data_IF_092108516924
#
_entry.id   IF_092108516924
#
_cell.length_a   1.000
_cell.length_b   1.000
_cell.length_c   1.000
_cell.angle_alpha   90.00
_cell.angle_beta   90.00
_cell.angle_gamma   90.00
#
_symmetry.space_group_name_H-M   'P 1'
#
loop_
_entity.id
_entity.type
_entity.pdbx_description
1 polymer ?
#
# COMPACT_ATOMS: atom_id res chain seq x y z
N UNK A 1 14.30 19.45 8.19
CA UNK A 1 13.99 17.98 7.83
C UNK A 1 14.83 17.09 7.49
N UNK A 2 15.95 17.51 7.67
CA UNK A 2 16.89 16.14 7.55
C UNK A 2 17.06 15.30 9.18
N UNK A 3 15.87 15.74 10.17
CA UNK A 3 16.51 14.88 11.65
C UNK A 3 15.23 14.02 12.03
N UNK A 4 14.39 13.74 10.77
CA UNK A 4 13.37 12.54 11.47
C UNK A 4 13.50 11.96 12.12
N UNK A 5 14.51 10.80 11.71
CA UNK A 5 14.77 9.45 11.58
C UNK A 5 15.76 9.39 13.35
N UNK A 6 16.34 10.64 13.48
CA UNK A 6 17.30 10.83 14.72
C UNK A 6 16.25 11.13 15.41
N UNK A 7 15.45 11.98 15.36
CA UNK A 7 14.16 11.89 16.48
C UNK A 7 13.39 10.61 16.70
N UNK A 8 13.29 9.60 16.11
CA UNK A 8 12.36 8.63 16.07
C UNK A 8 13.34 7.54 17.01
N UNK A 9 15.18 7.52 16.54
CA UNK A 9 15.67 6.61 17.31
C UNK A 9 15.54 7.52 18.51
N UNK A 10 15.77 8.61 19.09
CA UNK A 10 16.05 8.98 20.60
C UNK A 10 14.59 9.08 21.49
N UNK A 11 13.85 8.76 20.43
CA UNK A 11 12.34 8.49 21.44
C UNK A 11 11.76 7.30 21.23
N UNK A 12 12.77 6.25 20.62
CA UNK A 12 12.42 5.12 20.44
C UNK A 12 11.70 4.34 21.64
N UNK A 13 12.23 4.24 22.72
CA UNK A 13 12.08 4.13 23.95
C UNK A 13 10.68 4.42 24.63
N UNK A 14 10.26 5.54 24.10
CA UNK A 14 9.37 6.76 24.87
C UNK A 14 7.94 6.37 23.98
N UNK A 15 7.43 5.93 23.14
CA UNK A 15 6.57 5.65 22.19
C UNK A 15 6.51 4.30 21.57
N UNK A 16 5.28 4.48 21.83
CA UNK A 16 4.90 2.71 21.00
C UNK A 16 4.83 2.80 19.60
N UNK A 17 4.07 3.82 18.89
CA UNK A 17 4.19 3.91 17.63
C UNK A 17 4.52 5.21 16.99
N UNK A 18 5.11 5.58 15.74
CA UNK A 18 5.64 6.36 14.78
C UNK A 18 4.70 6.80 13.90
N UNK A 19 4.76 7.79 13.66
CA UNK A 19 4.37 8.34 12.65
C UNK A 19 5.13 9.49 11.71
N UNK A 20 5.00 9.74 9.96
CA UNK A 20 5.65 10.41 9.67
C UNK A 20 5.00 10.50 8.57
N UNK A 21 4.29 11.80 7.95
CA UNK A 21 3.87 11.98 6.74
C UNK A 21 4.48 13.40 6.99
N UNK A 22 3.86 13.81 5.30
CA UNK A 22 3.67 15.41 4.42
C UNK A 22 2.67 16.36 5.83
N UNK A 23 2.74 17.60 5.66
CA UNK A 23 2.28 18.46 7.00
C UNK A 23 0.72 18.39 6.54
N UNK A 24 0.25 18.15 5.50
CA UNK A 24 -0.70 18.59 4.45
C UNK A 24 -1.77 16.74 4.70
N UNK A 25 -1.08 15.86 5.39
CA UNK A 25 -1.71 14.95 5.10
C UNK A 25 -3.03 14.70 6.52
N UNK A 26 -4.08 14.27 6.21
CA UNK A 26 -5.39 14.20 7.61
C UNK A 26 -4.59 12.74 8.03
N UNK A 27 -4.33 12.46 9.28
CA UNK A 27 -4.25 11.17 10.08
C UNK A 27 -5.39 11.35 11.21
N UNK A 28 -6.34 10.26 10.93
CA UNK A 28 -7.50 10.16 11.83
C UNK A 28 -7.10 9.01 13.13
N UNK A 29 -7.71 8.89 14.15
CA UNK A 29 -7.78 7.78 15.09
C UNK A 29 -8.14 6.44 14.61
N UNK A 30 -9.29 6.32 13.29
CA UNK A 30 -9.19 5.72 12.75
C UNK A 30 -8.33 4.96 11.85
N UNK A 31 -7.32 5.53 11.18
CA UNK A 31 -6.21 5.08 10.44
C UNK A 31 -5.31 4.42 11.58
N UNK A 32 -5.29 5.07 12.66
CA UNK A 32 -4.16 4.72 13.46
C UNK A 32 -4.44 3.47 14.56
N UNK A 33 -6.17 3.38 14.46
CA UNK A 33 -6.55 2.03 15.42
C UNK A 33 -6.22 0.55 14.45
N UNK A 34 -6.89 1.50 13.04
CA UNK A 34 -7.04 0.32 11.92
C UNK A 34 -5.61 -0.40 11.74
N UNK A 35 -4.26 0.49 11.83
CA UNK A 35 -3.43 0.12 11.31
C UNK A 35 -2.59 -0.70 12.59
N UNK A 36 -2.93 -0.77 13.91
CA UNK A 36 -2.50 -1.57 15.17
C UNK A 36 -3.10 -2.69 14.79
N UNK A 37 -4.52 -2.73 14.56
CA UNK A 37 -5.20 -3.58 14.87
C UNK A 37 -4.79 -4.79 13.49
N UNK A 38 -4.62 -4.57 12.28
CA UNK A 38 -3.65 -5.18 11.26
C UNK A 38 -2.98 -5.50 11.30
N UNK A 39 -1.85 -4.40 12.07
CA UNK A 39 -0.08 -4.98 12.25
C UNK A 39 -0.14 -6.00 13.23
N UNK A 40 -0.79 -5.64 14.48
CA UNK A 40 -0.86 -7.00 15.36
C UNK A 40 -2.06 -8.56 14.40
N UNK A 41 -2.72 -8.42 14.01
CA UNK A 41 -3.17 -9.84 13.29
C UNK A 41 -1.96 -10.21 12.25
N UNK A 42 -0.91 -9.32 11.36
CA UNK A 42 0.23 -9.74 10.86
C UNK A 42 1.25 -10.72 11.79
N UNK A 43 1.17 -9.93 12.75
CA UNK A 43 2.26 -10.09 13.48
C UNK A 43 2.04 -11.76 14.48
N UNK A 44 0.84 -12.09 14.25
CA UNK A 44 -0.07 -13.44 14.81
C UNK A 44 0.39 -14.43 13.70
N UNK A 45 0.15 -13.83 12.34
CA UNK A 45 0.10 -14.43 11.38
C UNK A 45 2.08 -14.74 11.15
N UNK A 46 2.83 -14.29 11.03
CA UNK A 46 4.04 -14.03 11.10
C UNK A 46 4.47 -15.35 12.26
N UNK A 47 3.74 -15.51 13.36
CA UNK A 47 4.37 -15.94 14.00
C UNK A 47 3.82 -17.48 13.81
N UNK A 48 2.75 -17.94 13.42
CA UNK A 48 2.36 -19.15 12.74
C UNK A 48 2.78 -19.51 11.35
N UNK A 49 3.57 -18.35 10.66
CA UNK A 49 4.36 -19.06 9.61
C UNK A 49 5.11 -19.65 9.19
N UNK A 50 4.83 -21.19 8.16
CA UNK A 50 6.19 -22.04 8.44
C UNK A 50 7.25 -21.55 8.18
N UNK A 51 8.91 -21.93 8.59
CA UNK A 51 9.94 -21.60 7.42
C UNK A 51 10.24 -21.50 6.08
N UNK A 52 9.45 -22.73 5.57
CA UNK A 52 9.79 -23.19 4.02
C UNK A 52 8.65 -23.80 4.00
N UNK A 53 8.17 -23.57 2.84
CA UNK A 53 7.07 -24.35 1.78
C UNK A 53 6.94 -25.62 1.03
N UNK A 54 6.97 -26.55 1.83
CA UNK A 54 7.66 -28.12 0.64
C UNK A 54 6.74 -28.48 -0.65
N UNK A 55 5.64 -27.70 -0.68
CA UNK A 55 4.75 -27.76 -2.04
C UNK A 55 5.55 -27.27 -3.17
N UNK A 56 6.58 -26.00 -2.58
CA UNK A 56 6.68 -25.30 -3.70
C UNK A 56 7.91 -25.62 -4.63
N UNK A 57 8.04 -25.86 -5.78
CA UNK A 57 9.16 -26.41 -6.65
C UNK A 57 10.13 -25.19 -6.96
N UNK A 58 11.81 -25.46 -6.25
CA UNK A 58 12.57 -24.34 -6.42
C UNK A 58 12.56 -23.71 -7.14
N UNK A 59 12.42 -23.95 -8.55
CA UNK A 59 12.40 -23.51 -9.74
C UNK A 59 11.05 -22.80 -10.04
N UNK A 60 10.31 -22.69 -9.89
CA UNK A 60 9.11 -21.88 -10.02
C UNK A 60 9.08 -20.67 -9.92
N UNK A 61 8.43 -19.70 -10.50
CA UNK A 61 8.78 -18.36 -10.36
C UNK A 61 7.82 -17.72 -9.17
N UNK A 62 8.28 -17.17 -8.05
CA UNK A 62 7.85 -16.23 -7.13
C UNK A 62 6.59 -15.40 -7.52
N UNK A 63 6.89 -15.03 -8.64
CA UNK A 63 5.57 -13.98 -9.15
C UNK A 63 4.67 -15.03 -9.73
N UNK A 64 4.83 -15.76 -10.29
CA UNK A 64 3.84 -16.93 -10.80
C UNK A 64 3.20 -17.99 -9.53
N UNK A 65 3.73 -17.71 -8.47
CA UNK A 65 3.25 -18.62 -7.56
C UNK A 65 2.46 -17.76 -6.57
N UNK A 66 1.34 -18.57 -6.32
CA UNK A 66 0.52 -18.59 -4.82
C UNK A 66 0.16 -17.53 -4.39
N UNK A 67 -0.64 -16.93 -5.34
CA UNK A 67 -1.44 -15.39 -5.04
C UNK A 67 -2.43 -16.22 -3.47
N UNK A 68 -2.49 -17.08 -3.33
CA UNK A 68 -3.11 -17.99 -2.25
C UNK A 68 -2.43 -18.68 -1.31
N UNK A 69 -2.84 -19.17 -0.29
CA UNK A 69 -2.12 -20.10 1.00
C UNK A 69 -0.58 -19.31 1.19
N UNK A 70 -0.79 -20.02 2.86
CA UNK A 70 0.43 -19.82 3.77
C UNK A 70 1.45 -19.33 2.99
N UNK A 71 2.07 -18.16 3.62
CA UNK A 71 2.76 -17.57 3.62
C UNK A 71 4.13 -17.59 4.41
N UNK A 72 5.37 -17.71 3.83
CA UNK A 72 6.71 -18.19 5.01
C UNK A 72 6.81 -16.97 5.53
N UNK A 73 7.20 -17.27 6.83
CA UNK A 73 8.04 -16.06 7.90
C UNK A 73 8.82 -14.89 7.07
N UNK A 74 9.60 -15.08 6.55
CA UNK A 74 10.37 -14.35 5.54
C UNK A 74 9.19 -13.31 4.98
N UNK A 75 8.19 -13.69 4.12
CA UNK A 75 7.06 -13.04 3.36
C UNK A 75 6.32 -12.20 4.07
N UNK A 76 6.06 -12.94 5.17
CA UNK A 76 5.43 -12.34 6.16
C UNK A 76 5.89 -11.00 6.79
N UNK A 77 7.42 -11.48 7.25
CA UNK A 77 7.84 -10.04 7.57
C UNK A 77 8.01 -8.89 6.63
N UNK A 78 7.81 -8.97 5.67
CA UNK A 78 7.83 -8.05 4.66
C UNK A 78 6.04 -7.37 4.07
N UNK A 79 5.00 -7.78 5.12
CA UNK A 79 3.91 -7.07 5.05
C UNK A 79 4.13 -5.85 6.06
N UNK A 80 3.41 -4.74 5.97
CA UNK A 80 2.15 -4.04 6.24
C UNK A 80 1.55 -3.30 6.46
N UNK A 81 0.95 -2.86 7.10
CA UNK A 81 -0.48 -1.78 6.40
C UNK A 81 0.01 -0.80 5.85
N UNK A 82 -0.68 -0.90 4.17
CA UNK A 82 -0.35 0.47 3.91
C UNK A 82 -1.42 1.40 3.69
N UNK A 83 -1.14 2.64 3.23
CA UNK A 83 -2.34 3.76 3.15
C UNK A 83 -2.14 4.14 1.63
N UNK A 84 -3.05 4.81 0.92
CA UNK A 84 -3.85 4.73 -0.65
C UNK A 84 -3.17 6.76 -0.12
N UNK A 85 -2.85 7.99 -0.87
CA UNK A 85 -2.91 8.92 -0.31
C UNK A 85 -3.97 9.43 -1.77
N UNK A 86 -5.24 10.45 -1.22
CA UNK A 86 -6.43 11.01 -1.73
C UNK A 86 -6.63 12.65 -1.77
N UNK A 87 -7.14 12.84 -2.63
CA UNK A 87 -7.58 14.32 -2.65
C UNK A 87 -9.15 14.30 -2.75
N UNK A 88 -9.41 16.04 -2.57
CA UNK A 88 -10.94 15.61 -3.21
C UNK A 88 -11.38 16.88 -4.18
N UNK A 89 -11.88 16.15 -4.75
CA UNK A 89 -12.33 17.21 -6.26
C UNK A 89 -12.88 18.49 -5.83
N UNK A 90 -11.99 19.36 -5.96
CA UNK A 90 -12.41 20.79 -5.72
C UNK A 90 -13.68 21.58 -6.72
N UNK A 91 -13.06 21.03 -8.14
CA UNK A 91 -14.00 21.81 -9.48
C UNK A 91 -13.83 20.58 -10.77
N UNK A 92 -14.85 19.74 -10.30
CA UNK A 92 -14.77 18.60 -11.70
C UNK A 92 -14.90 19.49 -13.32
N UNK A 93 -15.66 20.76 -13.39
CA UNK A 93 -15.12 21.32 -14.46
C UNK A 93 -13.81 21.71 -15.26
N UNK A 94 -13.36 22.25 -14.10
CA UNK A 94 -11.68 22.92 -14.43
C UNK A 94 -11.26 21.35 -14.30
N UNK A 95 -10.95 20.39 -13.24
CA UNK A 95 -10.10 19.65 -13.16
C UNK A 95 -10.89 17.88 -13.22
N UNK A 96 -10.56 17.07 -14.01
CA UNK A 96 -11.09 16.30 -14.19
C UNK A 96 -10.39 15.06 -13.96
N UNK A 97 -11.24 14.06 -13.34
CA UNK A 97 -10.63 12.36 -13.11
C UNK A 97 -10.15 11.57 -14.48
N UNK A 98 -9.55 10.78 -14.60
CA UNK A 98 -9.39 10.26 -16.02
C UNK A 98 -10.52 9.57 -16.16
N UNK A 99 -10.66 9.33 -17.02
CA UNK A 99 -11.78 8.85 -18.43
C UNK A 99 -11.57 7.48 -18.74
N UNK A 100 -10.24 7.21 -19.22
CA UNK A 100 -9.89 5.68 -19.83
C UNK A 100 -9.42 5.50 -18.85
N UNK A 101 -9.71 4.12 -18.17
CA UNK A 101 -9.46 3.61 -17.09
C UNK A 101 -8.85 2.34 -17.71
N UNK A 102 -7.73 1.64 -16.67
CA UNK A 102 -7.56 0.23 -17.62
C UNK A 102 -8.58 -0.66 -17.46
N UNK A 103 -8.53 -1.51 -18.78
CA UNK A 103 -9.20 -2.63 -19.41
C UNK A 103 -9.80 -3.76 -18.22
N UNK A 104 -10.20 -3.15 -16.82
CA UNK A 104 -11.29 -4.41 -15.81
C UNK A 104 -12.01 -3.36 -15.39
N UNK A 105 -12.91 -4.17 -15.83
CA UNK A 105 -14.01 -3.99 -15.87
C UNK A 105 -14.73 -3.30 -14.10
N UNK A 106 -15.61 -2.68 -14.09
CA UNK A 106 -16.02 -1.76 -12.35
C UNK A 106 -16.69 -2.33 -11.84
N UNK A 107 -16.80 -3.13 -10.77
CA UNK A 107 -17.72 -4.03 -10.47
C UNK A 107 -17.97 -3.56 -8.56
N UNK A 108 -19.31 -3.43 -8.08
CA UNK A 108 -19.38 -3.13 -6.74
C UNK A 108 -20.11 -3.87 -5.76
N UNK A 109 -19.94 -5.13 -6.17
CA UNK A 109 -20.69 -6.69 -5.74
C UNK A 109 -19.56 -7.18 -4.85
N UNK A 110 -19.42 -6.70 -4.19
CA UNK A 110 -18.40 -7.41 -2.97
C UNK A 110 -19.33 -9.31 -2.49
N UNK A 111 -17.96 -10.22 -3.19
CA UNK A 111 -18.30 -11.09 -2.66
C UNK A 111 -18.94 -12.40 -1.04
N UNK A 112 -19.96 -12.57 -1.65
CA UNK A 112 -20.32 -13.09 -0.01
C UNK A 112 -21.33 -11.89 0.57
N UNK A 113 -21.56 -10.77 -0.21
CA UNK A 113 -22.25 -9.67 0.87
C UNK A 113 -23.29 -9.16 -0.07
N UNK A 114 -24.48 -8.88 0.25
CA UNK A 114 -24.98 -8.21 -0.03
C UNK A 114 -25.51 -6.25 -0.37
N UNK A 115 -25.26 -6.17 -2.00
CA UNK A 115 -25.69 -4.65 -2.41
C UNK A 115 -24.63 -4.29 -2.49
N UNK A 116 -24.90 -2.90 -3.58
CA UNK A 116 -23.39 -2.38 -3.74
C UNK A 116 -22.25 -1.68 -2.82
N UNK A 117 -21.33 -2.03 -2.65
CA UNK A 117 -20.29 -1.41 -1.70
C UNK A 117 -19.33 -0.18 -2.58
N UNK A 118 -19.57 0.86 -1.87
CA UNK A 118 -18.38 2.17 -2.46
C UNK A 118 -17.17 2.47 -0.92
N UNK A 119 -16.47 3.33 -1.50
CA UNK A 119 -15.94 3.60 -0.44
C UNK A 119 -16.46 4.25 0.02
N UNK A 120 -16.21 4.94 1.62
CA UNK A 120 -16.84 5.95 2.93
C UNK A 120 -15.61 6.59 2.79
N UNK A 121 -16.59 8.17 2.55
CA UNK A 121 -15.06 9.10 2.18
C UNK A 121 -15.40 10.06 4.32
N UNK A 122 -16.37 9.49 4.97
CA UNK A 122 -16.40 10.07 6.18
C UNK A 122 -15.55 9.54 7.60
N UNK A 123 -14.68 8.12 6.89
CA UNK A 123 -13.42 7.96 7.52
C UNK A 123 -12.62 8.74 7.04
N UNK A 124 -11.98 8.90 5.69
CA UNK A 124 -10.98 9.97 5.31
C UNK A 124 -10.91 11.41 5.69
N UNK A 125 -11.82 12.06 5.03
CA UNK A 125 -12.16 12.91 4.21
C UNK A 125 -13.34 13.87 4.30
N UNK A 126 -14.15 13.43 5.30
CA UNK A 126 -14.97 14.41 5.56
C UNK A 126 -14.08 15.14 7.13
N UNK A 127 -14.20 16.86 6.88
CA UNK A 127 -13.68 17.92 7.58
C UNK A 127 -14.59 18.97 8.25
N UNK A 128 -15.86 18.30 8.75
CA UNK A 128 -17.30 19.70 8.65
C UNK A 128 -16.34 20.69 9.94
N UNK A 129 -15.63 20.62 10.70
CA UNK A 129 -14.72 21.40 11.90
C UNK A 129 -13.88 22.09 11.16
N UNK A 130 -13.33 21.81 9.68
CA UNK A 130 -12.03 22.82 9.27
C UNK A 130 -13.02 23.82 8.39
N UNK A 131 -11.93 24.87 8.29
CA UNK A 131 -11.97 25.86 6.82
C UNK A 131 -11.21 25.39 5.35
N UNK A 132 -11.52 24.30 5.02
CA UNK A 132 -11.19 23.85 3.87
C UNK A 132 -10.67 24.84 2.97
N UNK A 133 -9.79 24.81 1.76
CA UNK A 133 -9.58 25.60 0.76
C UNK A 133 -10.79 25.99 0.08
N UNK A 134 -11.14 26.93 -0.28
CA UNK A 134 -11.68 27.42 -1.14
C UNK A 134 -12.49 26.88 -2.35
N UNK A 135 -13.53 26.15 -1.99
CA UNK A 135 -14.22 25.31 -2.89
C UNK A 135 -14.18 23.89 -2.48
N UNK A 136 -13.55 23.72 -2.03
CA UNK A 136 -13.79 21.91 -1.25
C UNK A 136 -14.35 21.17 -0.57
N UNK A 137 -15.71 20.81 -0.64
CA UNK A 137 -16.81 20.32 0.07
C UNK A 137 -15.90 19.97 1.17
N UNK A 138 -16.77 20.24 2.71
CA UNK A 138 -16.31 19.21 4.02
C UNK A 138 -16.75 17.72 4.02
N UNK A 139 -18.05 17.45 3.19
CA UNK A 139 -18.67 16.20 3.00
C UNK A 139 -18.36 15.67 1.82
N UNK A 140 -17.27 15.47 1.38
CA UNK A 140 -17.15 15.05 0.42
C UNK A 140 -18.02 13.37 -0.59
N UNK A 141 -18.56 13.31 -1.22
CA UNK A 141 -19.19 12.05 -1.87
C UNK A 141 -17.92 10.89 -2.28
N UNK A 142 -18.44 9.22 -2.38
CA UNK A 142 -17.22 8.77 -2.99
C UNK A 142 -16.78 8.96 -4.20
N UNK A 143 -17.46 9.81 -5.32
CA UNK A 143 -17.28 9.92 -6.17
C UNK A 143 -16.20 11.24 -6.24
N UNK A 144 -16.39 12.18 -5.40
CA UNK A 144 -15.84 12.90 -5.32
C UNK A 144 -13.77 12.98 -4.66
N UNK A 145 -13.83 11.54 -4.32
CA UNK A 145 -12.41 11.26 -3.95
C UNK A 145 -11.58 10.77 -5.02
N UNK A 146 -10.48 11.46 -5.11
CA UNK A 146 -9.52 10.87 -6.15
C UNK A 146 -8.05 10.56 -6.08
N UNK A 147 -7.45 9.52 -6.86
CA UNK A 147 -6.09 8.87 -6.18
C UNK A 147 -5.03 9.68 -7.22
N UNK A 148 -3.74 10.64 -7.13
CA UNK A 148 -2.79 10.55 -8.12
C UNK A 148 -1.66 9.91 -7.94
N UNK A 149 -1.67 8.78 -7.63
CA UNK A 149 -0.59 7.43 -7.95
C UNK A 149 -0.45 6.09 -8.30
N UNK A 150 -1.83 6.24 -8.90
CA UNK A 150 -2.27 4.82 -9.38
C UNK A 150 -2.84 4.45 -10.56
N UNK A 151 -2.85 3.16 -11.35
CA UNK A 151 -3.99 2.74 -11.82
C UNK A 151 -3.84 0.88 -11.58
N UNK A 152 -4.75 0.37 -11.61
CA UNK A 152 -5.10 -1.16 -11.41
C UNK A 152 -3.99 -1.95 -11.94
N UNK A 153 -3.98 -1.35 -13.11
CA UNK A 153 -2.23 -2.53 -14.13
C UNK A 153 -1.23 -2.79 -13.30
N UNK A 154 -0.95 -1.64 -11.68
CA UNK A 154 -0.08 -2.33 -11.34
C UNK A 154 -0.20 -3.05 -10.00
N UNK A 155 -0.94 -3.47 -9.29
CA UNK A 155 -1.88 -4.10 -8.35
C UNK A 155 -1.96 -4.97 -8.19
N UNK A 156 -2.16 -5.87 -7.46
CA UNK A 156 -2.83 -7.70 -7.53
C UNK A 156 -3.21 -7.51 -5.88
N UNK A 157 -3.94 -9.10 -5.92
CA UNK A 157 -4.66 -9.18 -4.70
C UNK A 157 -4.00 -10.82 -4.28
N UNK A 158 -4.16 -10.59 -2.94
CA UNK A 158 -3.35 -11.94 -2.17
C UNK A 158 -4.24 -12.71 -1.88
N UNK A 159 -4.64 -13.59 -1.52
CA UNK A 159 -5.82 -14.53 -0.22
C UNK A 159 -4.51 -14.91 0.77
N UNK A 160 -4.83 -14.33 2.18
CA UNK A 160 -4.34 -14.39 3.65
C UNK A 160 -5.27 -15.75 4.80
N UNK A 161 -4.91 -16.92 4.70
CA UNK A 161 -5.35 -17.92 5.25
C UNK A 161 -5.68 -17.37 7.07
N UNK A 162 -6.79 -17.37 7.97
CA UNK A 162 -6.29 -17.49 9.09
C UNK A 162 -6.34 -16.19 9.49
N UNK A 163 -6.82 -14.74 8.67
CA UNK A 163 -7.22 -13.64 9.39
C UNK A 163 -8.72 -13.62 9.56
N UNK A 164 -9.08 -12.73 10.50
CA UNK A 164 -10.60 -12.26 10.32
C UNK A 164 -10.94 -10.81 9.52
N UNK A 165 -9.64 -10.67 10.30
CA UNK A 165 -9.36 -8.59 9.36
C UNK A 165 -9.28 -8.41 8.12
N UNK A 166 -8.72 -9.39 7.26
CA UNK A 166 -8.29 -9.64 6.20
C UNK A 166 -8.09 -10.95 5.56
N UNK A 167 -8.97 -11.46 4.73
CA UNK A 167 -9.19 -12.51 3.94
C UNK A 167 -8.12 -12.19 2.63
N UNK A 168 -8.13 -10.76 1.90
CA UNK A 168 -8.17 -10.62 0.95
C UNK A 168 -7.29 -9.21 1.08
N UNK A 169 -6.02 -9.17 0.35
CA UNK A 169 -5.31 -8.25 0.24
C UNK A 169 -4.91 -7.71 -1.36
N UNK A 170 -4.59 -6.14 -1.70
CA UNK A 170 -4.19 -5.79 -2.77
C UNK A 170 -3.24 -5.41 -2.01
N UNK A 171 -2.42 -6.16 -2.69
CA UNK A 171 -0.80 -5.47 -2.82
C UNK A 171 -0.31 -4.36 -3.40
N UNK A 172 0.46 -3.62 -2.42
CA UNK A 172 1.13 -2.19 -3.34
C UNK A 172 2.46 -2.29 -3.22
N UNK A 173 3.26 -3.31 -3.96
CA UNK A 173 4.29 -3.32 -3.98
C UNK A 173 5.50 -2.67 -4.36
N UNK A 174 6.81 -2.72 -3.45
CA UNK A 174 7.83 -2.38 -3.87
C UNK A 174 8.37 -2.19 -4.98
N UNK A 175 9.38 -2.01 -5.10
CA UNK A 175 10.27 -1.98 -6.11
C UNK A 175 10.96 -3.93 -6.18
N UNK A 176 11.07 -4.14 -5.47
CA UNK A 176 11.54 -5.81 -5.22
C UNK A 176 12.94 -5.97 -5.51
N UNK A 177 13.52 -4.93 -6.03
CA UNK A 177 15.21 -4.70 -6.52
C UNK A 177 15.92 -5.00 -5.04
N UNK A 178 16.95 -6.36 -5.36
CA UNK A 178 17.29 -6.60 -4.15
C UNK A 178 16.64 -7.36 -2.98
N UNK A 179 15.61 -8.00 -2.84
CA UNK A 179 15.05 -8.63 -2.02
C UNK A 179 15.45 -9.93 -2.65
N UNK A 180 15.51 -10.93 -1.67
CA UNK A 180 15.93 -12.20 -1.73
C UNK A 180 14.31 -12.84 -2.60
N UNK A 181 14.88 -14.13 -3.63
CA UNK A 181 13.54 -14.42 -3.95
C UNK A 181 12.57 -15.34 -3.26
N UNK A 182 12.88 -15.68 -1.88
CA UNK A 182 12.13 -15.55 -0.97
C UNK A 182 11.48 -15.50 -0.11
N UNK A 183 11.55 -13.91 -0.13
CA UNK A 183 10.79 -13.29 0.53
C UNK A 183 9.59 -12.66 -0.50
N UNK A 184 10.17 -13.04 -1.84
CA UNK A 184 9.08 -11.79 -2.76
C UNK A 184 7.84 -12.69 -2.49
N UNK A 185 6.20 -11.82 -2.40
CA UNK A 185 5.15 -12.00 -2.22
C UNK A 185 4.14 -12.14 -3.58
N UNK A 186 3.52 -13.60 -3.84
CA UNK A 186 3.24 -13.24 -4.69
C UNK A 186 1.41 -12.58 -4.83
N UNK A 187 0.84 -12.40 -6.19
CA UNK A 187 -0.27 -11.96 -6.09
C UNK A 187 -0.77 -12.30 -7.40
N UNK A 188 -2.35 -12.36 -7.21
CA UNK A 188 -3.33 -12.18 -8.57
C UNK A 188 -3.17 -10.94 -9.16
N UNK A 189 -2.96 -11.28 -10.55
CA UNK A 189 -2.72 -10.15 -11.17
C UNK A 189 -3.48 -9.89 -12.75
N UNK A 190 -4.94 -9.07 -13.01
CA UNK A 190 -5.64 -9.35 -13.90
C UNK A 190 -5.04 -9.34 -15.45
N UNK A 191 -3.59 -8.82 -15.34
CA UNK A 191 -3.07 -9.46 -17.04
C UNK A 191 -2.83 -10.70 -17.25
N UNK A 192 -2.47 -11.52 -16.02
CA UNK A 192 -2.38 -13.54 -15.80
C UNK A 192 -3.81 -13.46 -16.94
N UNK A 193 -4.42 -12.91 -16.89
CA UNK A 193 -6.45 -13.15 -17.34
C UNK A 193 -6.06 -12.67 -19.35
N UNK A 194 -4.89 -11.87 -19.35
CA UNK A 194 -5.11 -11.33 -20.71
C UNK A 194 -5.66 -9.76 -20.79
N UNK A 195 -6.27 -8.99 -19.24
CA UNK A 195 -6.78 -8.14 -19.27
C UNK A 195 -5.61 -6.46 -19.95
N UNK A 196 -4.40 -6.89 -19.79
CA UNK A 196 -3.37 -6.12 -20.64
C UNK A 196 -2.54 -6.73 -22.19
N UNK A 197 -3.06 -7.26 -22.89
CA UNK A 197 -2.49 -8.20 -23.39
C UNK A 197 -1.28 -8.27 -23.39
N UNK A 198 -0.28 -8.29 -24.18
CA UNK A 198 0.83 -8.83 -23.91
C UNK A 198 1.54 -7.88 -22.97
N UNK A 199 0.79 -6.39 -22.28
CA UNK A 199 1.81 -5.85 -22.11
C UNK A 199 2.16 -6.34 -20.25
N UNK A 200 3.50 -6.12 -20.06
CA UNK A 200 4.02 -6.62 -18.33
C UNK A 200 3.55 -5.98 -17.68
N UNK A 201 3.44 -6.68 -16.05
CA UNK A 201 3.07 -5.84 -14.90
C UNK A 201 4.42 -4.88 -14.32
N UNK A 202 4.06 -3.53 -14.31
CA UNK A 202 5.17 -2.51 -14.09
C UNK A 202 5.40 -3.21 -12.89
N UNK A 203 6.36 -2.42 -13.06
CA UNK A 203 7.36 -2.62 -11.77
C UNK A 203 6.91 -2.04 -10.75
N UNK A 204 6.93 -1.93 -9.49
CA UNK A 204 6.34 -1.45 -8.11
C UNK A 204 7.46 0.02 -8.36
N UNK A 205 8.60 0.01 -8.60
CA UNK A 205 9.22 1.03 -8.42
C UNK A 205 8.98 2.39 -9.51
N UNK A 206 7.92 2.15 -10.54
CA UNK A 206 7.65 3.70 -11.30
C UNK A 206 6.94 5.00 -10.77
N UNK A 207 7.23 6.11 -10.47
CA UNK A 207 7.29 6.86 -9.88
C UNK A 207 6.05 7.43 -10.35
N UNK A 208 5.42 6.98 -11.16
CA UNK A 208 3.71 7.40 -11.34
C UNK A 208 2.45 6.22 -11.02
N UNK A 209 3.28 5.57 -9.98
CA UNK A 209 2.60 4.42 -9.68
C UNK A 209 2.67 4.31 -8.06
N UNK A 210 1.60 3.81 -7.00
CA UNK A 210 1.25 3.77 -5.87
C UNK A 210 3.19 3.56 -5.07
N UNK A 211 3.67 3.19 -5.13
CA UNK A 211 4.95 2.33 -4.70
C UNK A 211 5.48 3.61 -4.12
N UNK A 212 5.41 4.90 -3.85
CA UNK A 212 6.12 5.82 -3.40
C UNK A 212 5.56 6.69 -2.58
N UNK A 213 5.26 6.31 -1.45
CA UNK A 213 4.91 7.38 -0.25
C UNK A 213 5.68 7.80 0.12
N UNK A 214 5.88 9.31 0.65
CA UNK A 214 6.33 9.98 1.62
C UNK A 214 6.00 9.74 2.99
N UNK A 215 5.00 9.53 3.56
CA UNK A 215 4.97 9.14 4.40
C UNK A 215 4.14 7.69 4.60
N UNK A 216 4.72 7.06 6.26
CA UNK A 216 4.61 5.50 6.92
C UNK A 216 4.27 5.84 8.01
N UNK A 217 3.43 4.92 8.57
CA UNK A 217 3.24 4.68 10.07
C UNK A 217 3.95 3.35 10.42
N UNK A 218 4.52 3.26 11.26
CA UNK A 218 5.29 1.69 11.91
C UNK A 218 5.16 1.63 13.61
N UNK A 219 4.72 0.45 14.55
CA UNK A 219 5.25 0.53 16.01
C UNK A 219 6.41 0.42 16.36
N UNK A 220 6.53 0.43 17.14
CA UNK A 220 8.12 0.12 17.94
C UNK A 220 9.01 -1.16 17.27
N UNK A 221 8.34 -1.88 17.57
CA UNK A 221 8.83 -3.11 16.95
C UNK A 221 9.12 -3.44 15.71
N UNK A 222 8.06 -2.93 14.93
CA UNK A 222 8.31 -2.52 13.65
C UNK A 222 9.69 -2.14 13.05
N UNK A 223 9.81 -0.87 13.48
CA UNK A 223 11.10 -0.50 13.40
C UNK A 223 12.09 -1.00 14.13
N UNK A 224 11.98 -1.86 15.01
CA UNK A 224 13.35 -2.69 15.84
C UNK A 224 13.19 -3.28 14.35
N UNK A 225 12.76 -4.26 13.81
CA UNK A 225 12.67 -5.47 12.82
C UNK A 225 13.24 -4.68 11.45
N UNK A 226 12.78 -3.53 11.15
CA UNK A 226 13.38 -3.09 9.96
C UNK A 226 14.99 -2.82 9.99
N UNK A 227 15.31 -1.92 11.58
CA UNK A 227 16.48 -1.75 11.65
C UNK A 227 17.89 -2.84 12.24
N UNK A 228 16.97 -3.88 11.93
CA UNK A 228 17.94 -4.68 12.57
C UNK A 228 17.86 -6.39 11.54
N UNK A 229 17.04 -6.41 10.38
CA UNK A 229 16.67 -7.46 10.20
C UNK A 229 16.24 -7.64 8.59
N UNK A 230 15.56 -6.71 8.33
CA UNK A 230 14.90 -6.84 6.72
C UNK A 230 15.31 -5.71 6.07
N UNK A 231 16.12 -4.19 6.41
CA UNK A 231 16.49 -3.49 5.78
C UNK A 231 18.20 -3.95 5.36
N UNK A 232 18.64 -3.79 4.07
CA UNK A 232 19.96 -4.09 4.02
C UNK A 232 20.73 -3.30 4.19
N UNK A 233 20.58 -1.98 5.11
CA UNK A 233 21.56 -0.97 5.99
C UNK A 233 20.95 -1.27 7.53
N UNK A 234 21.09 0.39 7.99
CA UNK A 234 20.07 1.00 8.92
C UNK A 234 19.08 1.28 8.60
N UNK A 235 17.96 1.38 9.22
CA UNK A 235 16.37 2.32 9.25
C UNK A 235 16.77 3.44 9.73
N UNK A 236 17.37 3.50 11.27
CA UNK A 236 17.62 4.11 12.50
C UNK A 236 19.11 4.68 12.41
N UNK A 237 19.46 5.86 12.54
CA UNK A 237 21.06 6.70 12.88
C UNK A 237 21.74 5.75 14.07
N UNK A 238 22.62 5.79 14.16
CA UNK A 238 23.71 6.61 13.00
C UNK A 238 24.20 5.45 11.95
N UNK A 239 23.91 6.63 11.38
CA UNK A 239 24.43 5.33 9.72
C UNK A 239 25.93 5.53 10.12
N UNK A 240 26.55 4.77 10.42
CA UNK A 240 27.81 4.53 11.24
C UNK A 240 28.58 4.19 9.75
N UNK A 241 29.95 4.62 9.03
CA UNK A 241 30.76 4.22 8.51
C UNK A 241 30.60 2.36 8.37
N UNK A 242 31.41 2.25 6.75
CA UNK A 242 30.98 3.26 5.10
C UNK A 242 29.79 3.38 5.18
N UNK A 243 30.04 4.37 4.55
CA UNK A 243 29.07 5.42 4.03
C UNK A 243 28.70 4.39 3.00
N UNK A 244 27.58 3.17 2.20
CA UNK A 244 26.67 3.15 1.13
C UNK A 244 26.54 4.64 0.48
N UNK A 245 27.13 5.07 -0.76
CA UNK A 245 26.25 5.99 -1.54
C UNK A 245 24.93 5.21 -2.14
N UNK A 246 24.66 3.51 -1.89
CA UNK A 246 23.51 2.82 -1.96
C UNK A 246 22.74 3.37 -0.62
N UNK A 247 23.13 3.81 0.31
CA UNK A 247 21.78 3.93 1.59
C UNK A 247 21.30 5.70 1.22
N UNK A 248 21.68 6.02 0.41
CA UNK A 248 20.96 7.79 0.15
C UNK A 248 21.27 8.29 1.15
N UNK A 249 22.21 8.21 1.84
CA UNK A 249 22.41 9.24 2.89
C UNK A 249 22.74 10.40 2.13
N UNK A 250 23.28 10.46 1.24
CA UNK A 250 23.62 11.75 0.93
C UNK A 250 22.58 12.40 -0.39
N UNK A 251 21.61 12.27 -0.33
CA UNK A 251 20.07 12.53 -0.88
C UNK A 251 19.59 13.81 -0.35
N UNK A 252 19.55 14.72 -0.85
CA UNK A 252 18.98 15.99 -1.12
C UNK A 252 17.31 16.06 -0.95
N UNK A 253 17.05 14.44 -0.81
CA UNK A 253 15.34 14.17 -0.73
C UNK A 253 15.09 14.14 0.07
N UNK A 254 13.80 14.93 0.50
CA UNK A 254 12.95 14.97 1.86
C UNK A 254 12.19 13.37 2.42
N UNK A 255 12.15 13.01 1.44
CA UNK A 255 11.49 11.59 1.44
C UNK A 255 12.54 10.62 1.62
N UNK A 256 13.63 10.57 1.84
CA UNK A 256 14.83 10.00 2.21
C UNK A 256 14.56 9.97 4.01
N UNK A 257 15.06 11.55 4.20
CA UNK A 257 15.08 11.77 5.62
C UNK A 257 13.54 11.37 6.45
N UNK A 258 12.81 11.37 5.75
CA UNK A 258 11.18 10.85 6.26
C UNK A 258 11.34 9.71 7.04
N UNK A 259 12.35 8.89 5.95
CA UNK A 259 12.44 7.43 6.14
C UNK A 259 11.43 6.91 5.08
N UNK A 260 10.47 7.40 4.74
CA UNK A 260 9.79 6.64 3.49
C UNK A 260 10.42 5.92 2.33
N UNK A 261 11.45 6.61 1.54
CA UNK A 261 11.96 6.23 0.69
C UNK A 261 12.09 4.80 1.20
N UNK A 262 13.12 4.40 2.50
CA UNK A 262 13.87 3.38 2.88
C UNK A 262 12.59 2.78 3.24
N UNK A 263 11.87 2.23 3.67
CA UNK A 263 10.82 2.17 4.21
C UNK A 263 10.23 0.76 2.92
N UNK A 264 9.93 1.65 1.92
CA UNK A 264 9.31 0.46 1.19
C UNK A 264 10.17 0.70 -0.20
N UNK A 265 10.64 1.56 -0.88
CA UNK A 265 11.92 1.18 -2.07
C UNK A 265 13.30 0.54 -1.38
N UNK A 266 13.64 -0.43 -2.34
CA UNK A 266 14.76 -0.97 -2.02
C UNK A 266 15.97 -0.50 -3.31
N UNK A 267 15.40 0.63 -3.94
CA UNK A 267 16.62 1.22 -5.08
C UNK A 267 17.92 1.75 -4.40
N UNK A 268 18.19 2.01 -3.23
CA UNK A 268 19.26 2.69 -2.14
C UNK A 268 18.99 2.28 -0.90
N UNK A 269 19.30 0.65 -0.32
CA UNK A 269 19.45 0.08 0.68
C UNK A 269 18.20 0.17 1.36
N UNK A 270 17.20 0.27 1.04
CA UNK A 270 15.77 0.34 1.54
C UNK A 270 15.14 -0.63 2.12
N UNK A 271 13.89 -1.02 2.95
CA UNK A 271 13.67 -2.73 3.66
C UNK A 271 12.66 -3.31 2.30
N UNK A 272 12.32 -2.36 1.04
CA UNK A 272 11.39 -3.00 0.51
C UNK A 272 9.82 -3.48 1.17
N UNK A 273 9.58 -3.12 2.08
CA UNK A 273 8.26 -3.28 2.42
C UNK A 273 6.99 -3.14 1.70
N UNK A 274 6.33 -4.32 1.74
CA UNK A 274 5.09 -4.56 0.82
C UNK A 274 3.27 -4.21 1.41
N UNK A 275 3.05 -3.07 0.82
CA UNK A 275 2.43 -2.26 1.74
C UNK A 275 1.13 -3.19 1.18
N UNK A 276 0.35 -3.54 2.47
CA UNK A 276 -1.43 -4.22 1.94
C UNK A 276 -2.28 -3.38 2.55
N UNK A 277 -3.48 -3.42 1.46
CA UNK A 277 -4.58 -2.48 1.77
C UNK A 277 -5.63 -4.02 1.64
N UNK A 278 -6.82 -3.67 2.96
CA UNK A 278 -7.77 -4.64 3.26
C UNK A 278 -8.82 -4.37 2.24
N UNK A 279 -9.17 -5.69 1.28
CA UNK A 279 -9.97 -5.78 0.35
C UNK A 279 -11.65 -5.67 1.20
N UNK A 280 -11.92 -6.22 2.19
CA UNK A 280 -13.18 -5.68 3.27
C UNK A 280 -13.74 -4.24 2.95
N UNK A 281 -15.33 -3.88 2.29
CA UNK A 281 -15.76 -2.93 2.43
C UNK A 281 -15.18 -2.12 3.19
N UNK A 282 -15.78 -2.45 4.68
CA UNK A 282 -15.61 -1.94 5.84
C UNK A 282 -14.15 -1.44 6.20
N UNK A 283 -13.69 -1.80 5.61
CA UNK A 283 -11.76 -1.63 6.12
C UNK A 283 -11.25 -0.64 5.00
N UNK A 284 -10.99 -0.75 3.61
CA UNK A 284 -10.78 -0.19 2.35
C UNK A 284 -11.04 1.22 2.71
N UNK A 285 -11.57 2.06 3.18
CA UNK A 285 -11.92 3.25 3.06
C UNK A 285 -10.71 3.82 4.35
N UNK A 286 -10.61 3.25 5.38
CA UNK A 286 -9.48 3.05 6.42
C UNK A 286 -7.95 3.47 5.79
N UNK A 287 -7.81 3.09 4.76
CA UNK A 287 -6.65 2.63 4.21
C UNK A 287 -6.47 4.27 3.68
N UNK A 288 -7.27 5.08 3.43
CA UNK A 288 -7.17 6.33 2.15
C UNK A 288 -6.84 7.35 2.90
N UNK A 289 -5.98 8.11 3.42
CA UNK A 289 -5.18 9.30 3.74
C UNK A 289 -5.91 10.60 2.66
N UNK A 290 -6.60 11.79 3.75
CA UNK A 290 -6.53 13.23 2.87
C UNK A 290 -5.37 13.78 2.80
N UNK A 291 -4.69 14.24 1.73
CA UNK A 291 -4.11 15.20 1.36
C UNK A 291 -4.88 16.56 1.43
N UNK A 292 -5.39 17.32 2.20
CA UNK A 292 -5.96 18.32 2.67
C UNK A 292 -5.68 19.72 1.96
N UNK A 293 -4.19 19.62 1.09
CA UNK A 293 -4.27 21.15 0.23
C UNK A 293 -4.74 20.87 -1.03
N UNK A 294 -5.85 19.52 -1.58
CA UNK A 294 -6.05 19.63 -2.52
C UNK A 294 -5.15 20.22 -4.09
N UNK A 295 -4.14 20.13 -3.84
CA UNK A 295 -2.80 20.79 -4.69
C UNK A 295 -2.22 20.16 -5.97
N UNK A 296 -2.20 18.14 -6.10
CA UNK A 296 -2.37 18.07 -6.85
C UNK A 296 -2.47 17.57 -8.16
N UNK A 297 -4.26 17.89 -7.76
CA UNK A 297 -5.32 18.05 -9.18
C UNK A 297 -4.27 19.02 -10.06
N UNK A 298 -3.58 20.31 -9.49
CA UNK A 298 -3.17 21.43 -10.21
C UNK A 298 -2.42 21.16 -10.43
N UNK A 299 -1.38 20.12 -10.43
CA UNK A 299 0.13 20.28 -10.71
C UNK A 299 0.03 19.19 -11.21
N UNK A 300 -0.52 18.15 -11.36
CA UNK A 300 -0.87 16.78 -12.72
C UNK A 300 -1.64 16.53 -13.42
N UNK A 301 -1.20 15.92 -14.72
CA UNK A 301 -2.65 15.89 -15.44
C UNK A 301 -3.48 14.75 -14.81
N UNK A 302 -4.64 15.01 -15.81
CA UNK A 302 -5.88 14.15 -15.53
C UNK A 302 -6.22 12.93 -15.67
N UNK A 303 -4.88 12.37 -16.72
CA UNK A 303 -4.76 11.00 -16.91
C UNK A 303 -3.64 10.56 -15.38
N UNK A 304 -3.63 10.79 -14.57
CA UNK A 304 -3.36 10.33 -13.28
C UNK A 304 -4.36 10.21 -12.17
N UNK A 305 -5.38 10.92 -12.26
CA UNK A 305 -6.35 11.25 -11.53
C UNK A 305 -7.67 10.28 -11.13
N UNK A 306 -7.45 9.20 -10.69
CA UNK A 306 -8.06 8.18 -10.51
C UNK A 306 -9.47 8.11 -9.51
N UNK A 307 -10.76 7.97 -9.65
CA UNK A 307 -11.53 7.77 -8.48
C UNK A 307 -11.04 6.81 -7.91
N UNK A 308 -11.20 6.92 -6.42
CA UNK A 308 -10.79 5.78 -5.23
C UNK A 308 -12.31 4.76 -5.37
N UNK A 309 -13.15 5.37 -5.87
CA UNK A 309 -14.26 4.01 -5.72
C UNK A 309 -13.89 3.19 -7.19
N UNK A 310 -13.58 4.09 -8.38
CA UNK A 310 -13.37 3.23 -9.33
C UNK A 310 -11.92 2.29 -9.18
N UNK A 311 -11.24 2.79 -8.59
CA UNK A 311 -10.09 1.51 -8.41
C UNK A 311 -10.45 0.49 -7.27
N UNK A 312 -11.19 0.85 -6.43
CA UNK A 312 -12.13 -0.26 -5.59
C UNK A 312 -12.76 -1.26 -6.24
N UNK A 313 -13.76 -0.69 -7.14
CA UNK A 313 -14.40 -1.48 -7.58
C UNK A 313 -13.65 -2.23 -8.81
N UNK A 314 -13.12 -1.76 -9.69
CA UNK A 314 -11.47 -2.66 -10.61
C UNK A 314 -11.19 -3.63 -9.48
N UNK A 315 -10.65 -3.39 -8.19
CA UNK A 315 -10.04 -4.48 -7.55
C UNK A 315 -11.24 -5.69 -7.07
N UNK A 316 -12.27 -5.65 -6.63
CA UNK A 316 -13.13 -6.17 -6.76
C UNK A 316 -13.77 -7.13 -7.70
N UNK A 317 -13.51 -6.73 -9.14
CA UNK A 317 -13.33 -7.80 -9.93
C UNK A 317 -11.76 -8.74 -10.13
N UNK A 318 -10.75 -8.01 -9.97
CA UNK A 318 -9.48 -8.44 -9.96
C UNK A 318 -9.58 -9.76 -8.61
N UNK A 319 -10.64 -9.51 -7.66
CA UNK A 319 -10.52 -10.10 -6.62
C UNK A 319 -11.21 -11.41 -6.59
N UNK A 320 -12.51 -11.24 -7.38
CA UNK A 320 -13.64 -12.22 -7.87
C UNK A 320 -13.14 -13.16 -8.99
N UNK A 321 -11.72 -12.76 -9.88
CA UNK A 321 -11.12 -13.64 -10.55
C UNK A 321 -10.46 -14.04 -9.88
N UNK A 322 -9.31 -13.95 -9.14
CA UNK A 322 -8.32 -14.52 -8.15
C UNK A 322 -9.39 -15.63 -7.25
N UNK A 323 -10.59 -15.60 -6.81
CA UNK A 323 -11.61 -16.25 -6.42
C UNK A 323 -11.84 -17.72 -6.87
N UNK A 324 -11.91 -17.11 -8.21
CA UNK A 324 -12.57 -18.28 -9.30
C UNK A 324 -10.98 -19.01 -9.91
N UNK A 325 -10.11 -18.30 -10.31
CA UNK A 325 -9.03 -19.11 -10.48
C UNK A 325 -8.54 -20.41 -8.92
N UNK A 326 -8.34 -19.40 -7.85
CA UNK A 326 -8.15 -20.67 -6.31
C UNK A 326 -9.13 -21.79 -6.45
N UNK A 327 -10.72 -21.40 -6.54
CA UNK A 327 -11.31 -22.74 -6.98
C UNK A 327 -11.23 -23.47 -7.54
N UNK A 328 -10.49 -23.14 -9.19
CA UNK A 328 -10.52 -23.79 -10.32
C UNK A 328 -9.20 -24.83 -9.68
N UNK A 329 -8.04 -24.32 -9.26
CA UNK A 329 -6.95 -25.31 -8.39
C UNK A 329 -7.04 -26.63 -8.15
N UNK A 330 -8.53 -25.90 -6.85
CA UNK A 330 -8.98 -26.79 -5.90
C UNK A 330 -9.22 -28.65 -6.14
N UNK A 331 -9.87 -27.98 -7.97
CA UNK A 331 -10.37 -29.14 -8.26
C UNK A 331 -9.36 -30.54 -9.21
N UNK A 332 -8.10 -29.95 -8.93
CA UNK A 332 -6.81 -30.62 -9.69
C UNK A 332 -6.18 -31.29 -8.72
#
# INVERSE_FOLDING_TARGET
SRQHRYVIKDKLDHYDMFVAFEDDMRITGAHIQHFLQMSSELSKLDKEAPKSLPDVPENMDPKKMKFHGSMTEDQMKRLVPGFIRVEVLVDESQYTAQKDLDPIEIDFDYPGEDGDHHIDPSVCCHVPNMQPNKGTPTLPRAKDVIIWETAAKALGVRHVDGSHLFDWLMLLPGPGKRMDKKELIGSYWSGRDGAFGDIPRPSGGVPDLIAQQGGWMATREQIIRLDQELCQGKFLPPFDPPDYYEDGQQSMNVEYWSGGYQFFTGVRGGCNMQRVVSMKPEHFSKHLIYHVANNKQKQLASSRMLRADNLFGQMITVLKAAQKAKAGLAKL
#
